data_IF_435199091726
#
_entry.id   IF_435199091726
#
_cell.length_a   1.000
_cell.length_b   1.000
_cell.length_c   1.000
_cell.angle_alpha   90.00
_cell.angle_beta   90.00
_cell.angle_gamma   90.00
#
_symmetry.space_group_name_H-M   'P 1'
#
loop_
_entity.id
_entity.type
_entity.pdbx_description
1 polymer ?
#
# COMPACT_ATOMS: atom_id res chain seq x y z
N UNK A 1 -30.12 53.20 -27.09
CA UNK A 1 -30.06 52.56 -24.99
C UNK A 1 -30.05 51.38 -24.83
N UNK A 2 -31.02 50.55 -25.55
CA UNK A 2 -30.91 49.22 -25.39
C UNK A 2 -29.97 48.11 -25.98
N UNK A 3 -29.31 48.70 -27.28
CA UNK A 3 -27.83 48.11 -27.60
C UNK A 3 -26.75 47.74 -26.67
N UNK A 4 -26.53 49.15 -25.80
CA UNK A 4 -25.22 49.59 -25.18
C UNK A 4 -25.41 48.93 -23.52
N UNK A 5 -26.80 48.17 -23.08
CA UNK A 5 -26.68 47.98 -22.28
C UNK A 5 -26.76 46.25 -22.00
N UNK A 6 -27.26 45.77 -23.48
CA UNK A 6 -27.17 44.29 -23.74
C UNK A 6 -25.19 44.20 -23.44
N UNK A 7 -24.48 44.47 -23.84
CA UNK A 7 -23.12 44.82 -24.23
C UNK A 7 -22.24 44.99 -22.60
N UNK A 8 -22.93 45.66 -22.22
CA UNK A 8 -22.54 45.61 -20.43
C UNK A 8 -22.76 44.43 -19.93
N UNK A 9 -23.89 43.58 -19.75
CA UNK A 9 -24.64 42.67 -19.34
C UNK A 9 -23.49 41.29 -19.77
N UNK A 10 -23.51 41.32 -21.20
CA UNK A 10 -22.50 40.24 -21.35
C UNK A 10 -20.59 40.82 -21.28
N UNK A 11 -20.40 41.67 -21.03
CA UNK A 11 -19.45 41.59 -20.41
C UNK A 11 -19.06 41.57 -18.87
N UNK A 12 -20.27 41.80 -18.35
CA UNK A 12 -20.10 41.34 -16.45
C UNK A 12 -20.24 39.83 -16.21
N UNK A 13 -21.58 38.90 -17.74
CA UNK A 13 -21.29 37.68 -17.46
C UNK A 13 -19.69 37.19 -17.93
N UNK A 14 -18.98 37.19 -18.64
CA UNK A 14 -17.65 37.04 -18.67
C UNK A 14 -16.60 37.07 -17.32
N UNK A 15 -16.99 37.83 -16.65
CA UNK A 15 -16.29 37.99 -14.95
C UNK A 15 -16.61 37.41 -14.37
N UNK A 16 -17.28 36.44 -14.40
CA UNK A 16 -18.41 35.57 -12.98
C UNK A 16 -18.36 34.56 -14.26
N UNK A 17 -17.39 33.17 -13.30
CA UNK A 17 -16.74 31.74 -13.27
C UNK A 17 -15.45 31.90 -14.20
N UNK A 18 -14.80 32.70 -14.23
CA UNK A 18 -13.45 31.80 -13.42
C UNK A 18 -13.84 31.57 -11.80
N UNK A 19 -14.15 30.23 -12.10
CA UNK A 19 -14.01 29.69 -10.59
C UNK A 19 -12.30 29.13 -10.88
N UNK A 20 -11.85 29.58 -9.69
CA UNK A 20 -10.34 29.24 -9.19
C UNK A 20 -10.53 27.65 -9.09
N UNK A 21 -10.97 26.49 -9.62
CA UNK A 21 -11.38 25.22 -9.69
C UNK A 21 -9.47 25.57 -11.02
N UNK A 22 -8.41 25.54 -10.09
CA UNK A 22 -7.21 25.40 -10.63
C UNK A 22 -6.85 24.36 -10.51
N UNK A 23 -7.17 23.38 -12.10
CA UNK A 23 -6.80 22.10 -12.22
C UNK A 23 -5.70 21.69 -11.34
N UNK A 24 -6.60 21.01 -10.34
CA UNK A 24 -5.22 19.87 -9.51
C UNK A 24 -4.99 19.05 -10.10
N UNK A 25 -3.54 19.33 -10.86
CA UNK A 25 -2.92 18.19 -11.39
C UNK A 25 -2.22 17.19 -10.40
N UNK A 26 -2.74 16.10 -10.16
CA UNK A 26 -1.53 15.21 -9.57
C UNK A 26 0.10 15.58 -9.50
N UNK A 27 0.86 15.37 -8.44
CA UNK A 27 2.28 15.19 -8.62
C UNK A 27 2.80 13.40 -9.59
N UNK A 28 3.39 13.70 -10.17
CA UNK A 28 4.23 12.16 -9.93
C UNK A 28 5.40 11.99 -9.51
N UNK A 29 5.60 10.88 -9.32
CA UNK A 29 6.92 10.39 -8.34
C UNK A 29 6.88 9.05 -8.44
N UNK A 30 8.40 8.72 -9.37
CA UNK A 30 8.32 7.49 -10.02
C UNK A 30 6.77 6.53 -10.42
N UNK A 31 6.60 5.55 -9.72
CA UNK A 31 5.19 4.54 -10.36
C UNK A 31 4.48 5.37 -10.00
N UNK A 32 3.92 6.46 -9.21
CA UNK A 32 2.60 6.57 -8.54
C UNK A 32 2.46 8.01 -8.92
N UNK A 33 0.90 8.62 -9.05
CA UNK A 33 0.20 9.90 -8.62
C UNK A 33 0.02 10.16 -7.61
N UNK A 34 0.39 11.18 -7.09
CA UNK A 34 0.31 11.57 -6.17
C UNK A 34 -0.21 13.32 -5.00
N UNK A 35 -1.38 13.32 -4.38
CA UNK A 35 -1.83 14.68 -4.22
C UNK A 35 -0.89 14.95 -2.92
N UNK A 36 -0.97 16.17 -2.37
CA UNK A 36 -0.83 17.07 -0.76
C UNK A 36 -2.06 17.12 -0.32
N UNK A 37 -2.23 16.70 0.68
CA UNK A 37 -3.13 16.56 1.90
C UNK A 37 -2.95 17.48 2.95
N UNK A 38 -4.17 18.42 3.43
CA UNK A 38 -4.26 19.24 4.20
C UNK A 38 -3.96 20.89 3.82
N UNK A 39 -4.41 21.92 4.30
CA UNK A 39 -3.93 23.10 4.55
C UNK A 39 -2.83 23.75 5.12
N UNK A 40 -1.99 23.91 5.40
CA UNK A 40 -0.76 24.82 6.47
C UNK A 40 -0.50 23.54 7.12
N UNK A 41 0.24 22.56 7.35
CA UNK A 41 1.30 22.14 8.07
C UNK A 41 2.81 21.84 7.56
N UNK A 42 3.99 22.10 8.03
CA UNK A 42 4.80 21.96 7.47
C UNK A 42 5.49 20.51 6.84
N UNK A 43 4.78 19.67 7.66
CA UNK A 43 5.37 18.20 7.64
C UNK A 43 3.74 17.72 6.79
N UNK A 44 3.70 17.94 5.52
CA UNK A 44 3.27 17.94 4.52
C UNK A 44 2.68 16.21 4.11
N UNK A 45 1.75 15.27 4.55
CA UNK A 45 1.55 14.39 4.26
C UNK A 45 0.30 14.26 2.81
N UNK A 46 0.82 13.32 1.93
CA UNK A 46 0.27 12.63 1.11
C UNK A 46 -0.51 11.35 0.92
N UNK A 47 -1.11 11.65 -0.23
CA UNK A 47 -2.37 10.17 -0.88
C UNK A 47 -1.61 10.13 -2.02
N UNK A 48 -1.23 8.62 -2.23
CA UNK A 48 -1.46 8.30 -3.58
C UNK A 48 -2.92 7.94 -3.86
N UNK A 49 -2.75 8.38 -5.23
CA UNK A 49 -4.30 8.74 -6.17
C UNK A 49 -4.04 8.38 -7.48
N UNK A 50 -2.98 7.54 -7.86
CA UNK A 50 -3.10 6.72 -9.15
C UNK A 50 -1.88 6.54 -9.44
N UNK A 51 -1.79 5.44 -10.63
CA UNK A 51 -0.53 4.78 -10.73
C UNK A 51 -0.06 6.22 -11.79
N UNK A 52 1.42 6.47 -12.04
CA UNK A 52 2.14 7.31 -13.51
C UNK A 52 1.56 6.37 -14.30
N UNK A 53 2.48 6.45 -16.01
CA UNK A 53 2.71 6.05 -17.34
C UNK A 53 3.55 4.67 -17.29
N UNK A 54 4.37 4.92 -16.15
CA UNK A 54 5.20 3.98 -15.49
C UNK A 54 5.05 2.43 -14.99
N UNK A 55 4.49 3.55 -13.76
CA UNK A 55 3.78 2.54 -12.99
C UNK A 55 2.65 1.31 -13.43
N UNK A 56 2.18 2.10 -14.14
CA UNK A 56 0.66 0.96 -15.27
C UNK A 56 1.63 -0.19 -15.90
N UNK A 57 2.79 0.13 -16.50
CA UNK A 57 3.60 -0.79 -16.53
C UNK A 57 4.11 -2.14 -16.07
N UNK A 58 4.12 -1.92 -14.70
CA UNK A 58 4.78 -2.72 -13.85
C UNK A 58 4.54 -4.37 -13.58
N UNK A 59 4.73 -5.10 -13.62
CA UNK A 59 4.65 -6.34 -13.29
C UNK A 59 4.03 -6.08 -11.62
N UNK A 60 5.14 -5.94 -11.07
CA UNK A 60 4.71 -5.35 -9.36
C UNK A 60 5.13 -4.48 -9.13
N UNK A 61 3.88 -4.08 -8.27
CA UNK A 61 4.24 -2.91 -7.09
C UNK A 61 4.22 -2.88 -5.93
N UNK A 62 4.62 -1.78 -5.42
CA UNK A 62 4.70 -1.69 -3.82
C UNK A 62 4.61 -0.45 -3.30
N UNK A 63 4.14 -0.26 -2.85
CA UNK A 63 2.91 0.85 -2.29
C UNK A 63 4.00 1.80 -1.20
N UNK A 64 4.62 2.76 -1.29
CA UNK A 64 5.91 3.58 -0.65
C UNK A 64 5.36 4.19 0.61
N UNK A 65 6.21 3.96 1.14
CA UNK A 65 5.69 5.02 2.50
C UNK A 65 6.08 6.62 2.65
N UNK A 66 7.02 6.83 1.41
CA UNK A 66 7.56 8.51 1.14
C UNK A 66 7.52 8.12 -0.42
N UNK A 67 6.91 9.31 -0.59
CA UNK A 67 7.33 9.69 -1.95
C UNK A 67 8.27 11.56 -2.37
N UNK A 68 8.80 11.66 -2.81
CA UNK A 68 9.43 13.07 -3.09
C UNK A 68 10.04 13.96 -1.96
N UNK A 69 10.25 12.68 -0.48
CA UNK A 69 10.38 13.32 0.55
C UNK A 69 9.48 13.56 1.65
N UNK A 70 7.96 13.42 0.70
CA UNK A 70 7.07 13.28 2.03
C UNK A 70 6.30 12.05 2.15
N UNK A 71 6.04 11.78 3.44
CA UNK A 71 5.13 10.76 3.90
C UNK A 71 3.75 10.45 3.27
N UNK A 72 3.65 9.05 2.74
CA UNK A 72 2.78 8.61 2.30
C UNK A 72 1.53 8.31 3.65
N UNK A 73 0.31 9.13 3.96
CA UNK A 73 -0.34 8.03 4.98
C UNK A 73 -1.68 7.83 4.11
N UNK A 74 -1.92 8.11 3.09
CA UNK A 74 -3.59 7.80 2.53
C UNK A 74 -3.07 7.16 1.25
N UNK A 75 -4.09 5.98 0.60
CA UNK A 75 -4.49 5.36 -0.66
C UNK A 75 -5.99 5.83 -1.25
N UNK A 76 -5.65 6.57 -2.11
CA UNK A 76 -6.83 7.48 -2.41
C UNK A 76 -7.27 8.59 -1.64
N UNK A 77 -8.26 9.51 -1.82
CA UNK A 77 -8.85 10.44 -0.86
C UNK A 77 -10.38 11.01 -1.43
N UNK A 78 -11.05 11.64 -0.61
CA UNK A 78 -12.37 11.59 -1.53
C UNK A 78 -11.72 13.55 -2.32
N UNK A 79 -12.62 13.73 -2.96
CA UNK A 79 -12.78 14.71 -3.66
C UNK A 79 -13.74 15.65 -3.82
N UNK A 80 -13.98 16.24 -4.21
CA UNK A 80 -15.29 17.55 -3.87
C UNK A 80 -16.31 16.17 -5.22
N UNK A 81 -15.85 15.74 -6.44
CA UNK A 81 -16.26 14.70 -7.52
C UNK A 81 -16.55 13.15 -6.78
N UNK A 82 -16.51 13.32 -5.46
CA UNK A 82 -16.33 11.77 -4.73
C UNK A 82 -14.90 11.16 -4.85
N UNK A 83 -15.33 9.88 -4.23
CA UNK A 83 -13.61 8.71 -4.30
C UNK A 83 -13.52 8.24 -5.76
N UNK A 84 -12.89 7.39 -6.26
CA UNK A 84 -12.41 7.08 -7.17
C UNK A 84 -11.30 6.16 -7.02
N UNK A 85 -11.18 5.06 -7.32
CA UNK A 85 -10.87 3.68 -7.35
C UNK A 85 -9.11 4.17 -8.12
N UNK A 86 -8.35 3.30 -7.30
CA UNK A 86 -6.90 3.39 -8.36
C UNK A 86 -7.08 2.03 -9.50
N UNK A 87 -7.26 2.35 -10.17
CA UNK A 87 -6.83 1.18 -11.20
C UNK A 87 -5.88 0.62 -11.57
N UNK A 88 -5.51 -1.20 -11.44
CA UNK A 88 -4.55 -1.88 -11.41
C UNK A 88 -4.75 -2.81 -12.91
N UNK A 89 -4.18 -2.79 -13.48
CA UNK A 89 -4.33 -3.66 -15.21
C UNK A 89 -3.20 -4.44 -15.34
N UNK A 90 -1.80 -4.48 -15.31
CA UNK A 90 -1.07 -4.77 -15.52
C UNK A 90 0.17 -5.76 -14.06
N UNK A 91 0.02 -5.15 -13.23
CA UNK A 91 0.55 -5.63 -11.95
C UNK A 91 0.02 -7.70 -11.62
N UNK A 92 0.83 -7.90 -11.58
CA UNK A 92 0.72 -9.55 -11.04
C UNK A 92 0.63 -9.66 -9.39
N UNK A 93 1.41 -8.90 -8.80
CA UNK A 93 2.08 -8.79 -7.44
C UNK A 93 1.94 -7.16 -7.03
N UNK A 94 1.10 -7.05 -6.09
CA UNK A 94 0.90 -5.51 -4.78
C UNK A 94 0.80 -5.85 -3.86
N UNK A 95 1.79 -4.90 -2.96
CA UNK A 95 2.34 -5.26 -1.56
C UNK A 95 1.59 -3.66 -1.15
N UNK A 96 0.96 -4.21 0.06
CA UNK A 96 0.59 -2.71 0.94
C UNK A 96 1.32 -2.07 1.91
N UNK A 97 1.82 -1.94 2.63
CA UNK A 97 2.35 -1.56 3.67
C UNK A 97 1.41 -1.25 4.99
N UNK A 98 1.04 -1.37 6.17
CA UNK A 98 0.12 -1.34 6.65
C UNK A 98 -0.07 0.44 7.53
N UNK A 99 1.70 1.33 7.47
CA UNK A 99 0.95 2.85 7.78
C UNK A 99 0.35 3.63 6.61
N UNK A 100 -0.16 3.23 5.46
CA UNK A 100 -1.06 3.90 4.45
C UNK A 100 -2.70 3.64 5.33
N UNK A 101 -3.37 4.85 5.42
CA UNK A 101 -4.82 4.40 5.52
C UNK A 101 -5.41 4.48 4.20
N UNK A 102 -6.11 3.68 3.56
CA UNK A 102 -7.13 3.24 2.81
C UNK A 102 -8.54 4.59 3.02
N UNK A 103 -8.35 5.33 2.20
CA UNK A 103 -9.43 6.47 1.35
C UNK A 103 -10.43 6.34 0.24
N UNK A 104 -9.92 4.99 -0.71
CA UNK A 104 -10.62 4.97 -1.63
C UNK A 104 -11.11 3.42 -1.54
N UNK A 105 -10.79 2.57 -2.80
CA UNK A 105 -10.54 0.98 -3.28
C UNK A 105 -9.34 1.09 -4.22
N UNK A 106 -9.19 -0.09 -4.32
CA UNK A 106 -8.50 -0.54 -5.58
C UNK A 106 -9.31 -1.49 -6.61
N UNK A 107 -9.04 -1.18 -8.42
CA UNK A 107 -9.87 -1.55 -8.82
C UNK A 107 -8.92 -2.54 -9.31
N UNK A 108 -8.94 -3.66 -9.84
CA UNK A 108 -8.10 -4.65 -10.56
C UNK A 108 -8.48 -4.91 -12.12
N UNK A 109 -8.22 -4.54 -13.20
CA UNK A 109 -8.89 -4.33 -14.39
C UNK A 109 -8.10 -5.52 -15.39
N UNK A 110 -7.99 -6.80 -14.58
CA UNK A 110 -7.48 -7.96 -15.26
C UNK A 110 -8.74 -9.40 -15.64
N UNK A 111 -8.29 -9.83 -16.42
CA UNK A 111 -9.56 -10.62 -17.00
C UNK A 111 -8.90 -11.79 -16.18
N UNK A 112 -10.07 -12.58 -16.06
CA UNK A 112 -10.55 -13.65 -15.24
C UNK A 112 -9.44 -14.82 -15.15
N UNK A 113 -8.96 -15.04 -16.23
CA UNK A 113 -7.42 -15.55 -16.43
C UNK A 113 -6.13 -15.58 -15.85
N UNK A 114 -6.16 -14.31 -15.95
CA UNK A 114 -5.10 -13.16 -15.18
C UNK A 114 -4.76 -13.62 -13.51
N UNK A 115 -3.82 -13.70 -13.04
CA UNK A 115 -3.96 -14.16 -11.72
C UNK A 115 -2.91 -12.67 -11.33
N UNK A 116 -3.84 -12.22 -9.84
CA UNK A 116 -3.17 -11.26 -9.26
C UNK A 116 -2.80 -11.52 -7.45
N UNK A 117 -1.25 -11.70 -7.38
CA UNK A 117 -1.32 -11.62 -5.69
C UNK A 117 -1.04 -10.63 -4.73
N UNK A 118 -1.74 -10.20 -4.22
CA UNK A 118 -1.87 -9.30 -3.24
C UNK A 118 -1.42 -9.64 -1.80
N UNK A 119 -0.74 -8.63 -1.27
CA UNK A 119 0.31 -8.69 0.02
C UNK A 119 0.14 -7.70 0.80
N UNK A 120 -0.85 -7.78 1.98
CA UNK A 120 -1.01 -6.70 2.96
C UNK A 120 -0.42 -6.85 4.33
N UNK A 121 0.27 -5.71 4.44
CA UNK A 121 0.96 -5.93 5.80
C UNK A 121 0.54 -5.38 6.84
N UNK A 122 -0.99 -5.01 7.29
CA UNK A 122 -1.66 -4.60 7.94
C UNK A 122 -2.29 -6.41 9.11
N UNK A 123 -2.61 -5.85 10.39
CA UNK A 123 -2.89 -7.10 11.18
C UNK A 123 -4.66 -7.28 10.89
N UNK A 124 -5.19 -5.70 10.27
CA UNK A 124 -6.72 -5.81 10.25
C UNK A 124 -7.08 -4.81 8.63
N UNK A 125 -6.52 -5.60 7.83
CA UNK A 125 -6.86 -5.24 6.26
C UNK A 125 -8.10 -4.83 6.11
N UNK A 126 -7.85 -3.50 5.58
CA UNK A 126 -9.20 -3.22 4.21
C UNK A 126 -9.56 -3.93 3.60
N UNK A 127 -10.61 -5.03 3.23
CA UNK A 127 -10.95 -5.16 2.29
C UNK A 127 -11.23 -4.54 0.83
N UNK A 128 -11.11 -3.47 0.58
CA UNK A 128 -11.32 -2.29 -0.80
C UNK A 128 -10.16 -2.64 -1.12
N UNK A 129 -8.60 -3.32 -0.33
CA UNK A 129 -7.59 -3.55 -1.00
C UNK A 129 -8.12 -5.05 -2.01
N UNK A 130 -8.75 -5.78 -1.82
CA UNK A 130 -8.76 -7.16 -2.28
C UNK A 130 -9.63 -7.20 -3.66
N UNK A 131 -8.41 -8.47 -4.09
CA UNK A 131 -9.12 -8.79 -5.76
C UNK A 131 -10.19 -9.69 -5.20
N UNK A 132 -11.86 -9.48 -5.77
CA UNK A 132 -12.76 -10.47 -5.55
C UNK A 132 -12.98 -11.77 -6.32
N UNK A 133 -12.61 -12.27 -5.79
CA UNK A 133 -12.91 -14.18 -5.67
C UNK A 133 -13.73 -14.17 -7.64
N UNK A 134 -14.84 -14.04 -7.11
CA UNK A 134 -15.60 -13.90 -8.10
C UNK A 134 -15.46 -13.86 -9.68
N UNK A 135 -14.59 -12.69 -9.40
CA UNK A 135 -13.99 -11.94 -10.47
C UNK A 135 -12.42 -12.43 -11.25
N UNK A 136 -11.83 -12.74 -10.07
CA UNK A 136 -10.54 -13.21 -10.19
C UNK A 136 -10.12 -14.44 -9.45
N UNK A 137 -10.93 -15.45 -9.15
CA UNK A 137 -10.46 -17.10 -9.18
C UNK A 137 -9.45 -17.42 -8.47
N UNK A 138 -7.83 -17.09 -9.78
CA UNK A 138 -6.91 -17.71 -9.09
C UNK A 138 -6.13 -16.31 -7.89
N UNK A 139 -6.60 -15.41 -8.03
CA UNK A 139 -5.88 -14.22 -7.40
C UNK A 139 -5.61 -14.36 -5.59
N UNK A 140 -4.55 -14.28 -4.81
CA UNK A 140 -4.22 -14.96 -4.04
C UNK A 140 -3.93 -13.32 -2.87
N UNK A 141 -4.60 -13.41 -1.98
CA UNK A 141 -3.98 -12.25 -0.77
C UNK A 141 -3.53 -12.98 0.26
N UNK A 142 -2.08 -12.86 0.54
CA UNK A 142 -1.51 -13.17 1.54
C UNK A 142 -1.66 -12.14 2.62
N UNK A 143 -2.18 -12.71 3.80
CA UNK A 143 -2.25 -11.75 5.32
C UNK A 143 -1.57 -12.58 6.29
N UNK A 144 -1.20 -12.00 7.36
CA UNK A 144 -0.62 -12.72 8.15
C UNK A 144 -1.25 -13.79 8.80
N UNK A 145 -0.54 -14.91 9.38
CA UNK A 145 -1.97 -15.86 9.74
C UNK A 145 -2.69 -15.72 11.18
N UNK A 146 -2.28 -14.76 12.32
CA UNK A 146 -3.40 -14.97 13.08
C UNK A 146 -4.80 -14.17 12.62
N UNK A 147 -4.75 -13.35 11.37
CA UNK A 147 -5.84 -12.71 10.54
C UNK A 147 -6.55 -13.59 10.06
N UNK A 148 -5.58 -14.19 9.49
CA UNK A 148 -6.39 -16.04 8.77
C UNK A 148 -7.23 -16.83 9.61
N UNK A 149 -6.61 -16.84 10.82
CA UNK A 149 -7.63 -17.77 11.91
C UNK A 149 -8.32 -17.33 12.25
N UNK A 150 -8.74 -15.59 12.53
CA UNK A 150 -10.05 -14.72 12.81
C UNK A 150 -10.76 -15.27 12.09
N UNK A 151 -10.82 -14.72 10.15
CA UNK A 151 -11.74 -14.78 9.17
C UNK A 151 -11.88 -16.47 9.20
N UNK A 152 -11.27 -17.71 9.17
CA UNK A 152 -11.84 -18.55 9.01
C UNK A 152 -12.52 -19.56 10.25
N UNK A 153 -12.66 -18.53 11.75
CA UNK A 153 -13.98 -18.69 12.97
C UNK A 153 -14.82 -17.98 12.57
N UNK A 154 -14.67 -17.11 11.75
CA UNK A 154 -16.32 -16.11 11.41
C UNK A 154 -16.90 -16.80 10.00
N UNK A 155 -16.48 -17.83 9.33
CA UNK A 155 -16.54 -18.25 7.72
C UNK A 155 -16.47 -17.36 6.78
N UNK A 156 -15.94 -16.22 6.43
CA UNK A 156 -15.63 -15.19 5.70
C UNK A 156 -14.86 -15.96 4.13
N UNK A 157 -13.69 -17.33 4.17
CA UNK A 157 -12.92 -17.71 3.44
C UNK A 157 -14.12 -17.34 1.75
N UNK A 158 -14.86 -17.63 1.82
CA UNK A 158 -15.89 -17.55 0.55
C UNK A 158 -15.68 -16.88 -0.39
N UNK A 159 -15.19 -15.45 0.48
CA UNK A 159 -15.23 -14.38 -0.78
C UNK A 159 -13.89 -13.90 -1.42
N UNK A 160 -12.83 -14.48 -1.13
CA UNK A 160 -11.13 -14.01 -1.06
C UNK A 160 -10.34 -15.44 -0.80
N UNK A 161 -9.32 -15.55 -1.89
CA UNK A 161 -8.81 -16.68 -1.45
C UNK A 161 -7.16 -16.38 -0.52
N UNK A 162 -7.19 -16.68 0.73
CA UNK A 162 -6.74 -15.50 1.46
C UNK A 162 -5.75 -17.22 1.63
N UNK A 163 -4.15 -16.94 1.91
CA UNK A 163 -2.73 -17.68 1.80
C UNK A 163 -2.23 -17.01 3.07
N UNK A 164 -2.02 -17.86 4.33
CA UNK A 164 -1.02 -17.10 5.24
C UNK A 164 0.30 -16.88 4.68
N UNK A 165 0.78 -15.20 4.78
CA UNK A 165 2.04 -15.15 4.31
C UNK A 165 2.96 -15.69 5.26
N UNK A 166 4.55 -16.30 4.73
CA UNK A 166 4.79 -16.86 5.42
C UNK A 166 6.32 -16.19 5.82
N UNK A 167 6.34 -14.82 5.36
CA UNK A 167 7.29 -13.75 5.94
C UNK A 167 6.66 -12.25 6.43
N UNK A 168 6.81 -11.89 7.52
CA UNK A 168 6.67 -11.16 7.86
C UNK A 168 7.15 -9.69 8.72
N UNK A 169 7.25 -8.60 8.44
CA UNK A 169 8.38 -7.28 9.11
C UNK A 169 7.40 -6.86 10.19
N UNK A 170 8.03 -6.63 11.06
CA UNK A 170 7.17 -5.75 12.01
C UNK A 170 8.14 -4.09 12.25
N UNK A 171 7.36 -3.41 13.02
CA UNK A 171 8.22 -1.85 12.89
C UNK A 171 7.93 -1.84 14.03
N UNK A 172 7.69 -2.73 15.34
CA UNK A 172 7.60 -2.20 16.84
C UNK A 172 8.05 -3.11 17.66
N UNK A 173 7.96 -3.05 18.55
CA UNK A 173 8.38 -4.12 19.67
C UNK A 173 7.94 -4.93 20.52
N UNK A 174 6.17 -5.20 19.43
CA UNK A 174 5.13 -5.79 19.92
C UNK A 174 4.84 -6.58 18.52
N UNK A 175 4.50 -8.30 18.43
CA UNK A 175 4.43 -8.21 17.21
C UNK A 175 3.18 -7.87 16.72
N UNK A 176 2.41 -6.92 17.12
CA UNK A 176 1.30 -6.18 16.52
C UNK A 176 1.58 -5.37 15.91
N UNK A 177 2.51 -4.63 15.87
CA UNK A 177 3.29 -3.75 14.52
C UNK A 177 3.59 -3.98 13.28
N UNK A 178 2.56 -4.96 12.64
CA UNK A 178 3.65 -5.52 11.25
C UNK A 178 3.00 -4.69 10.42
N UNK A 179 4.04 -4.67 9.57
CA UNK A 179 4.01 -3.36 8.44
C UNK A 179 4.14 -3.73 7.24
N UNK A 180 4.89 -5.27 6.87
CA UNK A 180 4.49 -5.58 5.39
C UNK A 180 4.42 -7.31 5.42
N UNK A 181 4.12 -8.13 4.37
CA UNK A 181 4.48 -9.44 4.23
C UNK A 181 4.93 -9.71 2.75
N UNK A 182 5.51 -10.96 3.27
CA UNK A 182 5.84 -11.34 1.63
C UNK A 182 5.79 -13.03 1.86
N UNK A 183 5.98 -13.54 0.28
CA UNK A 183 6.04 -15.75 0.66
C UNK A 183 7.09 -16.47 -0.35
N UNK A 184 7.61 -17.01 0.63
CA UNK A 184 8.99 -17.54 -0.21
C UNK A 184 8.79 -18.76 0.00
N UNK A 185 9.50 -19.70 -0.89
CA UNK A 185 9.82 -21.07 -0.94
C UNK A 185 11.42 -21.46 -0.68
N UNK A 186 12.25 -21.53 -0.09
CA UNK A 186 13.72 -22.23 -0.11
C UNK A 186 13.83 -20.71 -1.18
N UNK A 187 13.75 -19.29 -1.04
CA UNK A 187 14.08 -18.58 -1.86
C UNK A 187 14.96 -17.31 -0.82
N UNK A 188 15.22 -16.33 -1.06
CA UNK A 188 15.26 -15.20 -0.97
C UNK A 188 13.83 -14.63 -1.06
N UNK A 189 13.80 -13.52 0.07
CA UNK A 189 12.23 -12.62 -0.22
C UNK A 189 12.12 -12.04 -1.85
N UNK A 190 11.01 -11.87 -2.03
CA UNK A 190 10.98 -11.56 -3.18
C UNK A 190 11.05 -9.88 -3.71
N UNK A 191 10.21 -9.51 -3.23
CA UNK A 191 10.41 -7.76 -2.61
C UNK A 191 11.08 -7.08 -1.20
N UNK A 192 11.61 -6.23 -1.84
CA UNK A 192 12.70 -5.18 -0.58
C UNK A 192 11.45 -4.28 -0.09
N UNK A 193 10.83 -4.56 1.75
CA UNK A 193 9.56 -3.82 1.66
C UNK A 193 10.16 -2.29 1.96
N UNK A 194 9.13 -1.14 1.51
CA UNK A 194 10.02 0.40 1.77
C UNK A 194 10.27 0.64 3.12
N UNK A 195 11.10 1.76 2.88
CA UNK A 195 11.38 2.05 4.53
C UNK A 195 10.46 2.17 5.64
N UNK A 196 10.26 2.29 6.03
CA UNK A 196 9.23 2.50 7.20
C UNK A 196 9.12 3.69 8.07
N UNK A 197 8.08 4.50 8.74
CA UNK A 197 8.86 6.05 9.07
C UNK A 197 8.11 5.59 10.74
N UNK A 198 8.31 6.37 11.43
CA UNK A 198 8.52 6.78 12.89
C UNK A 198 8.86 8.13 13.58
N UNK A 199 7.81 8.13 13.93
CA UNK A 199 8.41 10.17 14.48
C UNK A 199 9.09 9.81 15.34
N UNK A 200 10.25 10.84 15.45
CA UNK A 200 11.71 10.82 16.46
C UNK A 200 12.35 9.94 16.03
N UNK A 201 12.62 8.85 15.33
CA UNK A 201 13.39 7.96 15.32
C UNK A 201 13.69 7.84 13.74
N UNK A 202 15.03 7.64 13.85
CA UNK A 202 15.58 7.11 12.35
C UNK A 202 15.82 5.24 12.31
N UNK A 203 15.41 5.10 11.41
CA UNK A 203 15.08 3.46 10.41
C UNK A 203 16.25 2.87 10.17
N UNK A 204 16.88 1.92 10.87
CA UNK A 204 18.46 1.85 10.82
C UNK A 204 18.82 0.41 9.87
N UNK A 205 17.58 -0.40 9.58
CA UNK A 205 17.44 -1.53 8.91
C UNK A 205 16.62 -2.81 9.60
N UNK A 206 16.67 -3.64 8.47
CA UNK A 206 16.02 -5.18 9.44
C UNK A 206 16.72 -5.91 9.75
N UNK A 207 16.06 -6.94 10.69
CA UNK A 207 17.20 -8.11 11.93
C UNK A 207 16.29 -9.05 11.57
N UNK A 208 17.22 -9.53 12.02
CA UNK A 208 16.51 -11.42 12.37
C UNK A 208 15.52 -11.20 13.76
N UNK A 209 15.90 -10.45 14.34
CA UNK A 209 15.11 -10.71 15.85
C UNK A 209 14.89 -9.21 16.42
N UNK A 210 13.94 -9.04 17.79
CA UNK A 210 13.92 -8.30 17.86
C UNK A 210 14.81 -7.12 18.71
N UNK A 211 15.43 -8.06 19.46
CA UNK A 211 16.89 -7.26 20.21
C UNK A 211 17.89 -6.52 18.79
N UNK A 212 17.79 -7.10 17.69
CA UNK A 212 18.57 -5.99 17.10
C UNK A 212 19.91 -6.28 16.75
N UNK A 213 20.62 -7.44 16.63
CA UNK A 213 21.62 -8.10 17.03
C UNK A 213 22.23 -8.48 15.62
N UNK A 214 21.47 -9.27 14.98
CA UNK A 214 21.83 -9.83 13.35
C UNK A 214 21.25 -9.09 12.60
N UNK A 215 21.76 -8.57 11.45
CA UNK A 215 21.26 -7.50 10.63
C UNK A 215 20.59 -8.98 9.72
N UNK A 216 19.32 -8.56 8.62
CA UNK A 216 18.50 -9.22 7.69
C UNK A 216 19.90 -8.76 6.57
N UNK A 217 20.10 -9.72 5.59
CA UNK A 217 21.32 -9.70 4.50
C UNK A 217 19.96 -9.95 3.21
N UNK A 218 19.52 -8.95 2.95
CA UNK A 218 18.33 -9.33 1.18
C UNK A 218 19.35 -9.90 0.08
N UNK A 219 20.16 -9.97 0.37
CA UNK A 219 21.24 -10.94 -1.05
C UNK A 219 21.44 -12.07 -0.67
N UNK A 220 21.66 -12.38 0.35
CA UNK A 220 22.36 -14.05 0.68
C UNK A 220 21.42 -14.61 1.97
N UNK A 221 20.50 -13.96 2.64
CA UNK A 221 19.44 -14.73 3.88
C UNK A 221 18.24 -15.59 2.94
N UNK A 222 18.21 -16.55 3.37
CA UNK A 222 16.85 -17.43 2.31
C UNK A 222 15.76 -17.90 3.58
N UNK A 223 14.98 -17.91 2.67
CA UNK A 223 13.61 -18.15 3.42
C UNK A 223 13.22 -19.59 3.64
N UNK A 224 12.99 -20.27 4.47
CA UNK A 224 13.17 -21.89 4.69
C UNK A 224 11.85 -22.44 3.99
N UNK A 225 12.43 -23.17 3.28
CA UNK A 225 11.58 -24.09 2.33
C UNK A 225 10.59 -24.51 2.92
N UNK A 226 9.15 -24.70 2.55
CA UNK A 226 7.67 -25.10 2.81
C UNK A 226 8.18 -25.95 3.49
N UNK A 227 7.13 -26.84 4.70
CA UNK A 227 7.21 -28.32 5.00
C UNK A 227 5.67 -28.15 5.26
N UNK A 228 5.48 -29.48 4.64
CA UNK A 228 4.32 -30.65 4.43
C UNK A 228 4.08 -31.72 5.23
N UNK A 229 3.04 -31.83 5.68
CA UNK A 229 3.13 -33.40 6.51
C UNK A 229 2.91 -34.53 5.26
N UNK A 230 2.50 -35.51 6.30
CA UNK A 230 2.28 -36.95 5.12
C UNK A 230 0.99 -37.30 4.72
N UNK A 231 0.19 -36.09 4.96
CA UNK A 231 -1.37 -35.81 4.11
C UNK A 231 -1.26 -34.62 2.95
N UNK A 232 0.04 -33.91 3.01
CA UNK A 232 0.14 -32.60 2.17
C UNK A 232 0.02 -31.56 2.58
N UNK A 233 -0.80 -31.71 3.84
CA UNK A 233 -0.85 -29.92 4.57
C UNK A 233 0.34 -29.40 4.80
N UNK A 234 -0.12 -27.98 4.84
CA UNK A 234 1.18 -26.90 4.85
C UNK A 234 1.51 -26.62 6.75
N UNK A 235 3.10 -27.45 6.64
CA UNK A 235 3.24 -26.65 8.14
C UNK A 235 4.25 -25.49 8.14
N UNK A 236 3.03 -24.04 8.61
CA UNK A 236 3.49 -22.98 8.40
C UNK A 236 4.26 -22.71 9.71
N UNK A 237 5.40 -22.02 8.62
CA UNK A 237 6.10 -21.53 9.73
C UNK A 237 6.21 -20.03 9.29
N UNK A 238 6.46 -19.20 10.33
CA UNK A 238 6.52 -17.51 9.93
C UNK A 238 7.70 -17.16 9.75
N UNK A 239 8.63 -16.55 9.01
CA UNK A 239 9.95 -15.97 9.62
C UNK A 239 9.50 -14.45 9.55
N UNK A 240 9.88 -14.15 10.70
CA UNK A 240 9.82 -12.32 11.26
C UNK A 240 10.90 -12.00 11.33
N UNK A 241 10.86 -10.72 10.98
CA UNK A 241 11.98 -9.80 10.13
C UNK A 241 11.45 -7.93 10.91
N UNK A 242 12.86 -7.83 11.84
CA UNK A 242 12.42 -6.45 13.09
C UNK A 242 13.11 -5.56 12.25
N UNK A 243 12.23 -4.39 12.62
CA UNK A 243 12.55 -3.50 12.07
C UNK A 243 13.85 -2.73 13.25
N UNK A 244 14.80 -2.21 13.14
CA UNK A 244 15.66 -1.32 14.20
C UNK A 244 15.66 0.11 14.30
N UNK A 245 15.42 0.76 15.36
CA UNK A 245 15.82 2.17 15.12
C UNK A 245 15.99 2.96 16.32
N UNK A 246 16.57 3.83 16.03
CA UNK A 246 17.35 4.79 16.96
C UNK A 246 16.55 6.08 16.98
N UNK A 247 16.70 7.00 18.36
CA UNK A 247 16.18 8.13 18.63
C UNK A 247 16.44 9.06 17.63
N UNK A 248 16.40 10.42 17.09
CA UNK A 248 17.04 11.16 16.37
C UNK A 248 17.66 11.83 16.92
N UNK A 249 18.57 12.65 17.06
CA UNK A 249 19.80 13.30 17.84
C UNK A 249 19.16 14.83 17.15
N UNK A 250 18.53 15.71 18.11
CA UNK A 250 18.42 16.86 17.71
C UNK A 250 20.00 17.86 18.33
N UNK A 251 20.31 17.80 16.99
CA UNK A 251 21.80 18.96 17.20
C UNK A 251 20.99 20.36 18.18
N UNK A 252 21.55 20.67 19.51
CA UNK A 252 21.46 21.92 20.05
C UNK A 252 22.28 23.04 19.43
#
# INVERSE_FOLDING_TARGET
MKKIVLAIIILFISVTLISCSGKHYPYESGDFLYSKIGVANPDVNIAIIGLSEEGKKKETLIFPTILDGFYVTKIGTIFASGSKPIEISNAKSVYFPSTIILRSSIKYQHTEEQEVNVYIGSRFPDTNLYPIKEYLKNSKIFINYEYLIEEEKIGHDAWYNYIPANIAYYIGNEERDLFFVDDADGTKVNVIPPDPYKEGYNFMGWYKEIEGINKWDFENDIIPSKQYDEEGEYQFIETKIYAKWVVKQWKK
#
